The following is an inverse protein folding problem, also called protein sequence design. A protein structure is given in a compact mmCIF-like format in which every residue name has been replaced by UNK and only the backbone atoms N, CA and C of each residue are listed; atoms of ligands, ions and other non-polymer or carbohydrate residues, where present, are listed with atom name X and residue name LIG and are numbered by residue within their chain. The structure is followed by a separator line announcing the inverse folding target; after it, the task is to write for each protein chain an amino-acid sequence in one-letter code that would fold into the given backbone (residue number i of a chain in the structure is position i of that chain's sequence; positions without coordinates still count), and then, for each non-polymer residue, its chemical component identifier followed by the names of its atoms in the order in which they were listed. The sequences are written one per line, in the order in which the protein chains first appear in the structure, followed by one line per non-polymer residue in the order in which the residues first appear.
data_IF_987287130547
#
_entry.id   IF_987287130547
#
_cell.length_a   1.000
_cell.length_b   1.000
_cell.length_c   1.000
_cell.angle_alpha   90.00
_cell.angle_beta   90.00
_cell.angle_gamma   90.00
#
_symmetry.space_group_name_H-M   'P 1'
#
loop_
_entity.id
_entity.type
_entity.pdbx_description
1 polymer ?
#
# COMPACT_ATOMS: atom_id res chain seq x y z
N UNK A 1 -90.34 11.78 -4.99
CA UNK A 1 -90.73 11.91 -3.66
C UNK A 1 -89.34 11.19 -3.11
N UNK A 2 -88.23 11.97 -1.90
CA UNK A 2 -87.85 12.06 -0.91
C UNK A 2 -87.06 10.80 -0.84
N UNK A 3 -85.44 10.76 -0.97
CA UNK A 3 -84.39 11.61 0.54
C UNK A 3 -83.76 10.24 0.85
N UNK A 4 -82.31 10.41 1.08
CA UNK A 4 -81.70 9.49 2.54
C UNK A 4 -81.45 8.65 2.37
N UNK A 5 -79.79 7.76 2.92
CA UNK A 5 -78.56 8.19 3.41
C UNK A 5 -77.95 7.12 3.80
N UNK A 6 -76.05 7.04 3.68
CA UNK A 6 -75.38 6.77 4.28
C UNK A 6 -74.99 5.07 4.34
N UNK A 7 -73.69 4.54 4.56
CA UNK A 7 -72.81 4.10 5.71
C UNK A 7 -72.97 2.21 4.98
N UNK A 8 -72.14 1.60 4.79
CA UNK A 8 -70.87 1.44 4.75
C UNK A 8 -70.44 -0.54 4.98
N UNK A 9 -68.83 -0.71 4.32
CA UNK A 9 -68.74 -1.69 4.49
C UNK A 9 -68.40 -2.77 3.47
N UNK A 10 -67.96 -2.68 2.73
CA UNK A 10 -66.47 -4.48 2.66
C UNK A 10 -67.20 -5.74 2.27
N UNK A 11 -66.73 -6.77 1.68
CA UNK A 11 -65.36 -7.01 0.61
C UNK A 11 -65.40 -8.06 -0.31
N UNK A 12 -64.97 -8.17 -1.17
CA UNK A 12 -63.86 -9.38 -1.80
C UNK A 12 -64.34 -9.52 -3.04
N UNK A 13 -63.58 -9.14 -4.02
CA UNK A 13 -63.43 -9.71 -5.48
C UNK A 13 -61.72 -9.62 -5.57
N UNK A 14 -61.18 -10.92 -5.82
CA UNK A 14 -60.00 -11.28 -6.41
C UNK A 14 -59.76 -10.88 -7.99
N UNK A 15 -58.70 -9.84 -7.94
CA UNK A 15 -58.35 -9.69 -9.25
C UNK A 15 -56.67 -9.27 -9.37
N UNK A 16 -56.41 -10.55 -9.93
CA UNK A 16 -54.73 -10.62 -9.81
C UNK A 16 -53.70 -9.43 -10.78
N UNK A 17 -52.48 -9.17 -9.88
CA UNK A 17 -51.99 -7.91 -10.20
C UNK A 17 -50.83 -8.45 -11.02
N UNK A 18 -50.53 -7.79 -12.41
CA UNK A 18 -49.22 -8.23 -12.97
C UNK A 18 -48.12 -7.52 -12.49
N UNK A 19 -47.17 -8.37 -11.81
CA UNK A 19 -45.96 -7.08 -11.50
C UNK A 19 -45.05 -6.32 -12.50
N UNK A 20 -45.83 -4.90 -12.82
CA UNK A 20 -44.80 -3.86 -13.32
C UNK A 20 -44.36 -3.31 -12.54
N UNK A 21 -43.15 -3.73 -11.83
CA UNK A 21 -41.90 -2.56 -10.91
C UNK A 21 -41.20 -1.55 -11.61
N UNK A 22 -41.79 -0.57 -11.48
CA UNK A 22 -41.27 0.88 -11.80
C UNK A 22 -42.02 1.67 -10.61
N UNK A 23 -41.45 1.25 -9.28
CA UNK A 23 -41.30 2.45 -8.17
C UNK A 23 -40.07 3.07 -7.95
N UNK A 24 -40.60 4.78 -8.29
CA UNK A 24 -38.81 5.47 -7.81
C UNK A 24 -38.70 5.55 -6.44
N UNK A 25 -37.90 5.99 -6.25
CA UNK A 25 -37.01 6.20 -4.52
C UNK A 25 -35.99 5.29 -4.43
N UNK A 26 -34.73 5.14 -5.26
CA UNK A 26 -33.85 4.92 -3.93
C UNK A 26 -32.41 5.63 -4.76
N UNK A 27 -32.38 6.49 -4.14
CA UNK A 27 -30.60 7.36 -4.24
C UNK A 27 -30.21 6.32 -3.09
N UNK A 28 -30.18 5.22 -3.45
CA UNK A 28 -28.91 4.47 -2.94
C UNK A 28 -27.54 5.49 -2.91
N UNK A 29 -27.08 6.09 -2.18
CA UNK A 29 -25.88 6.61 -2.66
C UNK A 29 -24.83 5.54 -2.64
N UNK A 30 -24.33 5.52 -4.07
CA UNK A 30 -23.16 4.70 -4.61
C UNK A 30 -22.06 4.99 -2.87
N UNK A 31 -21.70 4.17 -2.71
CA UNK A 31 -20.57 4.16 -1.77
C UNK A 31 -19.73 4.62 -1.58
N UNK A 32 -19.42 6.19 -1.29
CA UNK A 32 -18.26 6.64 -1.49
C UNK A 32 -16.77 5.52 -1.27
N UNK A 33 -16.31 5.58 -2.42
CA UNK A 33 -15.11 4.43 -2.55
C UNK A 33 -14.33 4.67 -1.44
N UNK A 34 -14.03 3.95 -0.80
CA UNK A 34 -12.93 4.38 0.34
C UNK A 34 -11.04 5.26 -0.49
N UNK A 35 -11.12 6.12 -0.29
CA UNK A 35 -9.31 6.65 -0.73
C UNK A 35 -8.79 5.58 -1.04
N UNK A 36 -7.74 5.64 -2.02
CA UNK A 36 -6.65 4.65 -1.96
C UNK A 36 -5.63 4.93 -0.70
N UNK A 37 -4.99 4.47 -0.46
CA UNK A 37 -3.60 4.80 0.03
C UNK A 37 -2.78 5.64 0.19
N UNK A 38 -2.19 5.37 -1.49
CA UNK A 38 -1.40 6.66 -2.25
C UNK A 38 -2.29 8.13 -2.21
N UNK A 39 -3.61 8.29 -2.39
CA UNK A 39 -4.37 9.36 -2.59
C UNK A 39 -4.23 9.83 -0.99
N UNK A 40 -4.46 9.28 0.03
CA UNK A 40 -4.48 9.31 1.53
C UNK A 40 -2.93 9.92 1.15
N UNK A 41 -1.73 9.54 1.21
CA UNK A 41 -0.61 10.13 1.67
C UNK A 41 -0.25 11.40 0.51
N UNK A 42 -1.73 11.95 0.12
CA UNK A 42 -1.11 13.27 -0.64
C UNK A 42 -1.72 12.83 -2.00
N UNK A 43 -1.55 11.90 -2.21
CA UNK A 43 -1.68 11.36 -4.09
C UNK A 43 -0.85 12.14 -5.29
N UNK A 44 -1.66 12.98 -6.55
CA UNK A 44 -0.66 13.34 -7.71
C UNK A 44 -0.66 14.97 -7.08
N UNK A 45 -1.34 15.21 -5.91
CA UNK A 45 -0.86 16.33 -6.05
C UNK A 45 1.16 16.61 -5.77
N UNK A 46 1.13 17.85 -7.05
CA UNK A 46 2.70 18.15 -7.08
C UNK A 46 3.14 18.76 -5.86
N UNK A 47 4.40 18.51 -5.68
CA UNK A 47 5.21 19.40 -4.86
C UNK A 47 6.67 19.53 -5.44
N UNK A 48 7.21 20.40 -4.32
CA UNK A 48 9.06 20.85 -4.96
C UNK A 48 9.53 18.75 -4.79
N UNK A 49 10.45 18.96 -5.57
CA UNK A 49 11.16 17.39 -5.05
C UNK A 49 12.68 17.80 -3.83
N UNK A 50 12.54 17.70 -2.73
CA UNK A 50 13.67 17.83 -1.83
C UNK A 50 14.78 17.30 -2.69
N UNK A 51 14.62 16.33 -2.87
CA UNK A 51 16.09 15.56 -3.71
C UNK A 51 16.42 15.84 -4.75
N UNK A 52 15.69 16.64 -5.58
CA UNK A 52 16.11 16.99 -6.96
C UNK A 52 15.59 18.39 -7.55
N UNK A 53 16.18 19.28 -7.11
CA UNK A 53 16.18 20.93 -6.95
C UNK A 53 16.04 20.97 -8.71
N UNK A 54 14.56 22.20 -8.42
CA UNK A 54 13.56 22.61 -9.77
C UNK A 54 12.91 21.61 -10.25
N UNK A 55 12.79 20.32 -9.80
CA UNK A 55 11.76 19.16 -10.07
C UNK A 55 10.62 19.23 -9.44
N UNK A 56 9.66 18.48 -9.89
CA UNK A 56 8.29 18.22 -9.16
C UNK A 56 8.08 16.90 -8.91
N UNK A 57 7.80 16.87 -7.60
CA UNK A 57 6.87 15.25 -7.72
C UNK A 57 6.05 15.04 -7.01
N UNK A 58 4.97 13.66 -7.12
CA UNK A 58 3.73 13.98 -6.34
C UNK A 58 4.38 13.55 -5.52
N UNK A 59 3.14 14.05 -4.60
CA UNK A 59 3.28 14.05 -2.91
C UNK A 59 3.29 12.46 -2.25
N UNK A 60 2.30 11.66 -2.70
CA UNK A 60 2.22 10.33 -2.39
C UNK A 60 3.22 9.77 -2.76
N UNK A 61 4.29 9.74 -3.52
CA UNK A 61 5.20 9.15 -4.07
C UNK A 61 6.56 9.91 -3.39
N UNK A 62 6.43 11.15 -3.43
CA UNK A 62 7.63 11.69 -1.66
C UNK A 62 7.06 10.96 -0.36
N UNK A 63 5.79 10.74 -0.24
CA UNK A 63 5.51 10.45 0.83
C UNK A 63 6.32 8.42 1.31
N UNK A 64 6.37 7.77 0.21
CA UNK A 64 6.45 6.39 0.48
C UNK A 64 8.14 6.30 -0.05
N UNK A 65 9.18 7.73 -0.69
CA UNK A 65 10.04 7.70 -0.78
C UNK A 65 10.98 8.00 0.65
N UNK A 66 10.39 8.84 1.58
CA UNK A 66 10.71 9.32 2.71
C UNK A 66 10.56 7.96 3.73
N UNK A 67 9.45 7.11 3.75
CA UNK A 67 9.67 6.14 4.45
C UNK A 67 10.76 5.07 3.95
N UNK A 68 10.84 4.50 2.73
CA UNK A 68 11.27 3.45 2.22
C UNK A 68 13.07 4.13 2.20
N UNK A 69 13.06 5.33 2.65
CA UNK A 69 14.47 5.99 2.60
C UNK A 69 15.45 5.58 4.34
N UNK A 70 13.75 5.79 5.09
CA UNK A 70 14.03 5.87 6.28
C UNK A 70 14.21 4.36 6.78
N UNK A 71 13.63 3.84 6.36
CA UNK A 71 13.43 2.30 6.70
C UNK A 71 14.78 1.51 6.17
N UNK A 72 15.30 1.97 4.95
CA UNK A 72 16.88 1.63 4.73
C UNK A 72 17.90 2.07 5.82
N UNK A 73 17.74 3.19 6.36
CA UNK A 73 18.91 4.00 7.14
C UNK A 73 18.50 3.10 8.37
N UNK A 74 17.41 2.57 8.86
CA UNK A 74 16.91 1.48 10.21
C UNK A 74 17.88 0.54 10.17
N UNK A 75 17.67 -0.39 8.60
CA UNK A 75 18.44 -1.58 8.68
C UNK A 75 19.79 -1.43 8.63
N UNK A 76 20.59 -0.56 8.12
CA UNK A 76 21.67 0.13 8.09
C UNK A 76 22.53 0.47 9.50
N UNK A 77 21.92 1.06 10.37
CA UNK A 77 21.94 1.21 11.68
C UNK A 77 22.29 -0.27 12.21
N UNK A 78 21.41 -0.66 12.18
CA UNK A 78 20.95 -2.18 12.86
C UNK A 78 22.33 -3.05 12.75
N UNK A 79 22.45 -3.13 11.04
CA UNK A 79 23.79 -4.02 10.76
C UNK A 79 25.08 -3.49 11.18
N UNK A 80 24.83 -1.76 11.33
CA UNK A 80 26.31 -1.27 11.71
C UNK A 80 26.26 -1.31 13.44
N UNK A 81 25.40 -1.38 14.27
CA UNK A 81 25.52 -1.49 15.67
C UNK A 81 25.67 -3.15 15.87
N UNK A 82 25.77 -3.86 14.82
CA UNK A 82 25.37 -5.73 15.30
C UNK A 82 24.29 -6.05 16.05
N UNK A 83 23.15 -5.54 15.71
CA UNK A 83 21.93 -5.65 16.50
C UNK A 83 21.58 -7.33 16.22
N UNK A 84 21.46 -8.32 17.47
CA UNK A 84 20.96 -9.68 16.96
C UNK A 84 19.93 -9.62 16.22
N UNK A 85 20.02 -10.48 15.25
CA UNK A 85 18.92 -10.92 14.01
C UNK A 85 18.78 -9.87 12.97
N UNK A 86 19.05 -9.15 13.26
CA UNK A 86 19.56 -7.81 11.81
C UNK A 86 19.81 -8.37 10.70
N UNK A 87 19.19 -7.61 9.34
CA UNK A 87 19.44 -8.18 7.91
C UNK A 87 20.17 -8.43 7.10
N UNK A 88 21.36 -8.46 7.86
CA UNK A 88 22.73 -8.50 6.90
C UNK A 88 23.29 -9.74 5.87
N UNK A 89 22.26 -10.76 6.42
CA UNK A 89 22.43 -11.87 5.31
C UNK A 89 22.14 -11.69 4.39
N UNK A 90 20.35 -11.23 4.79
CA UNK A 90 19.64 -10.71 3.23
C UNK A 90 20.77 -9.89 2.06
N UNK A 91 21.06 -8.60 2.78
CA UNK A 91 21.54 -7.80 2.25
C UNK A 91 23.53 -8.46 1.58
N UNK A 92 24.00 -8.77 2.32
CA UNK A 92 25.44 -9.22 2.05
C UNK A 92 26.07 -9.03 0.66
N UNK A 93 24.83 -9.53 -0.67
CA UNK A 93 25.55 -9.17 -1.52
C UNK A 93 25.96 -7.12 -2.12
N UNK A 94 24.73 -6.49 -1.70
CA UNK A 94 24.75 -5.02 -1.78
C UNK A 94 25.49 -4.94 -1.26
N UNK A 95 25.95 -5.50 0.35
CA UNK A 95 26.83 -4.67 0.92
C UNK A 95 28.43 -4.75 0.54
N UNK A 96 28.55 -6.37 -0.47
CA UNK A 96 29.75 -6.08 -0.36
C UNK A 96 30.79 -5.24 -1.55
N UNK A 97 29.40 -4.54 -2.37
CA UNK A 97 29.94 -3.21 -3.14
C UNK A 97 30.62 -2.24 -2.78
N UNK A 98 31.11 -1.46 -3.33
CA UNK A 98 32.09 -0.64 -3.07
C UNK A 98 32.31 0.66 -3.83
N UNK A 99 32.13 1.84 -2.97
CA UNK A 99 32.18 3.18 -3.56
C UNK A 99 30.96 3.45 -3.89
N UNK A 100 30.67 4.65 -5.34
CA UNK A 100 30.04 4.54 -6.13
C UNK A 100 29.02 3.33 -6.77
N UNK A 101 29.31 2.41 -7.07
CA UNK A 101 28.45 1.19 -7.61
C UNK A 101 27.45 1.17 -5.84
N UNK A 102 27.90 0.25 -4.84
CA UNK A 102 27.15 0.24 -3.37
C UNK A 102 26.01 1.33 -3.61
N UNK A 103 26.70 3.05 -4.00
CA UNK A 103 25.87 3.65 -3.54
C UNK A 103 24.20 4.13 -4.77
N UNK A 104 25.15 3.78 -5.92
CA UNK A 104 24.12 3.76 -6.91
C UNK A 104 22.86 2.86 -7.36
N UNK A 105 23.22 1.69 -6.27
CA UNK A 105 22.82 0.14 -6.09
C UNK A 105 21.65 0.55 -5.34
N UNK A 106 22.19 1.09 -4.14
CA UNK A 106 21.05 1.28 -2.86
C UNK A 106 20.29 2.29 -3.47
N UNK A 107 20.45 3.18 -3.90
CA UNK A 107 20.04 4.16 -4.52
C UNK A 107 18.33 3.70 -5.78
N UNK A 108 18.45 2.58 -6.74
CA UNK A 108 18.08 1.84 -7.42
C UNK A 108 17.09 1.39 -6.34
N UNK A 109 17.35 0.37 -5.10
CA UNK A 109 17.02 -0.26 -4.26
C UNK A 109 15.77 0.74 -3.88
N UNK A 110 15.99 1.90 -3.22
CA UNK A 110 15.13 3.10 -3.37
C UNK A 110 13.97 2.91 -4.05
N UNK A 111 14.43 3.54 -5.19
CA UNK A 111 13.46 3.67 -6.42
C UNK A 111 12.71 3.14 -6.66
N UNK A 112 12.98 1.72 -6.63
CA UNK A 112 12.23 0.10 -6.85
C UNK A 112 11.38 0.22 -6.17
N UNK A 113 11.62 -0.13 -4.34
CA UNK A 113 10.53 -0.23 -3.27
C UNK A 113 9.58 1.20 -3.52
N UNK A 114 9.80 2.17 -3.57
CA UNK A 114 9.05 3.83 -3.67
C UNK A 114 7.95 3.34 -4.95
N UNK A 115 8.61 3.26 -5.80
CA UNK A 115 7.48 2.78 -7.54
C UNK A 115 6.25 1.16 -7.06
N UNK A 116 7.18 0.35 -6.30
CA UNK A 116 6.19 -0.83 -6.12
C UNK A 116 5.34 -0.39 -4.72
N UNK A 117 5.49 0.17 -4.21
CA UNK A 117 4.49 0.91 -3.28
C UNK A 117 4.03 2.03 -3.93
N UNK A 118 4.41 2.68 -4.85
CA UNK A 118 3.61 3.67 -4.95
C UNK A 118 2.29 3.35 -6.21
N UNK A 119 2.64 2.37 -7.15
CA UNK A 119 1.95 1.44 -7.93
C UNK A 119 0.60 0.57 -7.08
N UNK A 120 1.60 -0.12 -6.66
CA UNK A 120 0.09 -1.00 -5.48
C UNK A 120 -0.64 -0.63 -4.73
N UNK A 121 -0.73 0.70 -4.09
CA UNK A 121 -1.56 1.28 -3.60
C UNK A 121 -2.19 2.40 -4.21
N UNK A 122 -2.67 2.32 -5.31
CA UNK A 122 -3.14 3.73 -5.95
C UNK A 122 -2.30 4.42 -6.87
N UNK A 123 -1.20 5.02 -7.00
CA UNK A 123 -0.58 5.41 -7.93
C UNK A 123 -0.68 5.00 -9.16
N UNK A 124 -0.89 5.88 -10.47
CA UNK A 124 -0.88 5.76 -11.67
C UNK A 124 -0.24 6.27 -12.74
N UNK A 125 0.48 7.58 -12.15
CA UNK A 125 1.63 7.92 -13.20
C UNK A 125 2.20 6.62 -13.36
N UNK A 126 2.90 6.39 -14.70
CA UNK A 126 3.95 5.43 -15.28
C UNK A 126 5.10 5.92 -14.69
N UNK A 127 5.98 6.37 -14.04
CA UNK A 127 6.59 7.03 -13.26
C UNK A 127 6.71 5.77 -11.79
N UNK A 128 5.68 5.80 -11.57
CA UNK A 128 5.45 4.61 -10.60
C UNK A 128 5.48 2.73 -10.82
N UNK A 129 5.55 2.94 -11.90
CA UNK A 129 5.83 1.20 -12.52
C UNK A 129 6.35 0.52 -12.27
N UNK A 130 6.09 -0.40 -11.18
CA UNK A 130 7.44 -1.59 -11.12
C UNK A 130 7.76 -2.75 -11.79
N UNK A 131 8.75 -2.18 -12.40
CA UNK A 131 9.09 -3.07 -14.03
C UNK A 131 10.22 -4.35 -12.93
N UNK A 132 10.61 -4.39 -11.53
CA UNK A 132 11.42 -6.03 -11.41
C UNK A 132 10.63 -6.89 -11.50
N UNK A 133 10.88 -8.06 -10.29
CA UNK A 133 11.02 -9.27 -10.95
C UNK A 133 9.81 -9.41 -9.80
N UNK A 134 8.93 -10.55 -9.78
CA UNK A 134 7.89 -11.17 -8.89
C UNK A 134 8.16 -10.92 -7.82
N UNK A 135 7.57 -11.11 -6.87
CA UNK A 135 8.12 -10.71 -4.99
C UNK A 135 9.11 -12.27 -4.78
N UNK A 136 8.32 -13.37 -5.29
CA UNK A 136 8.88 -14.83 -5.05
C UNK A 136 10.28 -14.96 -5.44
N UNK A 137 10.14 -14.44 -6.55
CA UNK A 137 11.95 -14.76 -7.85
C UNK A 137 12.65 -13.38 -7.12
N UNK A 138 12.07 -12.32 -6.69
CA UNK A 138 12.87 -10.82 -6.09
C UNK A 138 13.31 -11.80 -4.95
N UNK A 139 13.04 -12.01 -3.81
CA UNK A 139 13.65 -12.71 -2.44
C UNK A 139 13.99 -14.26 -2.38
N UNK A 140 14.16 -15.16 -3.71
CA UNK A 140 14.80 -16.13 -3.96
C UNK A 140 16.10 -16.05 -4.28
N UNK A 141 17.34 -16.42 -3.74
CA UNK A 141 18.69 -16.41 -3.77
C UNK A 141 19.06 -17.30 -4.69
N UNK A 142 18.47 -18.46 -5.01
CA UNK A 142 18.60 -18.87 -6.54
C UNK A 142 18.39 -18.08 -7.67
N UNK A 143 17.15 -17.60 -7.51
CA UNK A 143 16.75 -16.91 -8.98
C UNK A 143 17.21 -15.08 -8.96
N UNK A 144 17.59 -14.89 -7.43
CA UNK A 144 18.18 -12.89 -7.57
C UNK A 144 19.20 -13.61 -6.87
N UNK A 145 20.73 -13.20 -7.39
CA UNK A 145 21.75 -13.07 -6.89
C UNK A 145 22.19 -12.28 -5.61
N UNK A 146 21.16 -11.00 -6.26
CA UNK A 146 21.58 -9.83 -5.08
C UNK A 146 20.66 -10.61 -3.57
N UNK A 147 20.31 -11.10 -3.82
CA UNK A 147 19.46 -11.48 -2.88
C UNK A 147 20.41 -12.88 -1.98
N UNK A 148 20.92 -12.48 -0.53
CA UNK A 148 22.22 -12.80 -0.11
C UNK A 148 21.32 -14.53 0.75
N UNK A 149 19.98 -14.77 0.78
CA UNK A 149 20.02 -15.54 1.54
C UNK A 149 18.09 -15.74 1.74
N UNK A 150 17.28 -16.83 1.98
CA UNK A 150 15.90 -16.96 1.96
C UNK A 150 15.63 -16.10 3.06
N UNK A 151 14.51 -15.56 3.14
CA UNK A 151 14.03 -14.78 4.53
C UNK A 151 13.05 -15.70 4.95
N UNK A 152 12.92 -16.04 6.37
CA UNK A 152 12.58 -16.43 7.28
C UNK A 152 10.69 -15.50 7.90
N UNK A 153 10.16 -16.20 8.76
CA UNK A 153 8.75 -15.17 8.84
C UNK A 153 9.24 -14.00 9.82
N UNK A 154 10.08 -14.50 10.67
CA UNK A 154 11.01 -13.52 11.92
C UNK A 154 11.63 -12.39 10.82
N UNK A 155 12.69 -12.53 10.15
CA UNK A 155 13.96 -11.60 8.91
C UNK A 155 12.18 -10.70 8.74
N UNK A 156 11.16 -11.65 8.12
CA UNK A 156 10.35 -10.49 7.48
C UNK A 156 9.66 -9.61 8.54
N UNK A 157 9.16 -10.23 9.46
CA UNK A 157 8.33 -9.52 10.77
C UNK A 157 9.44 -8.39 11.34
N UNK A 158 10.81 -8.49 11.36
CA UNK A 158 11.45 -7.47 11.31
C UNK A 158 11.98 -6.49 10.75
N UNK A 159 11.70 -6.42 9.05
CA UNK A 159 11.11 -5.57 8.26
C UNK A 159 10.29 -4.92 8.31
N UNK A 160 8.92 -5.43 8.72
CA UNK A 160 7.73 -4.76 8.86
C UNK A 160 7.97 -3.98 10.48
N UNK A 161 8.80 -4.39 10.86
CA UNK A 161 8.86 -3.45 12.02
C UNK A 161 9.74 -2.01 11.92
N UNK A 162 10.69 -2.28 10.86
CA UNK A 162 11.36 -1.19 10.64
C UNK A 162 10.54 -0.13 9.70
N UNK A 163 9.63 -0.64 8.63
CA UNK A 163 8.94 -0.26 8.06
C UNK A 163 8.01 0.66 9.28
N UNK A 164 7.32 0.01 9.89
CA UNK A 164 6.37 0.78 10.84
C UNK A 164 6.52 1.84 11.50
N UNK A 165 8.59 1.95 12.21
CA UNK A 165 9.02 2.62 12.60
C UNK A 165 9.39 3.81 11.93
N UNK A 166 9.65 3.77 10.66
CA UNK A 166 9.60 4.42 9.51
C UNK A 166 8.86 5.58 9.11
N UNK A 167 7.27 4.94 9.07
CA UNK A 167 6.23 5.27 8.45
C UNK A 167 5.76 6.15 9.73
N UNK A 168 6.45 5.77 11.19
CA UNK A 168 5.75 6.99 12.21
C UNK A 168 6.77 7.87 12.18
N UNK A 169 8.14 7.99 11.87
CA UNK A 169 9.08 8.83 11.51
C UNK A 169 8.85 10.02 10.68
N UNK A 170 7.86 9.61 9.88
CA UNK A 170 7.46 10.61 8.60
C UNK A 170 6.36 10.68 8.62
N UNK A 171 5.47 11.25 10.04
CA UNK A 171 3.71 11.51 10.36
C UNK A 171 2.93 10.22 9.70
N UNK A 172 3.34 9.13 9.52
CA UNK A 172 2.08 8.25 9.51
C UNK A 172 2.22 7.92 10.85
N UNK A 173 1.27 8.04 11.63
CA UNK A 173 0.88 7.67 13.25
C UNK A 173 0.69 6.03 13.34
N UNK A 174 0.89 5.38 13.99
CA UNK A 174 0.76 4.07 14.30
C UNK A 174 -0.98 3.34 14.53
N UNK A 175 -1.24 4.83 15.22
CA UNK A 175 -3.15 4.99 15.74
C UNK A 175 -4.25 5.04 14.80
N UNK A 176 -3.43 5.28 13.31
CA UNK A 176 -4.29 5.62 12.32
C UNK A 176 -5.22 4.46 11.57
N UNK A 177 -6.07 4.29 11.32
CA UNK A 177 -6.53 3.58 9.54
C UNK A 177 -5.66 3.35 8.98
N UNK A 178 -4.77 4.45 8.43
CA UNK A 178 -3.67 4.67 7.31
C UNK A 178 -2.66 3.64 7.56
N UNK A 179 -2.13 4.01 8.72
CA UNK A 179 -0.82 2.79 9.20
C UNK A 179 -1.27 1.77 9.60
N UNK A 180 -2.77 1.40 9.44
CA UNK A 180 -2.83 -0.29 9.67
C UNK A 180 -3.56 -0.53 8.43
N UNK A 181 -3.79 0.38 7.51
CA UNK A 181 -3.68 -0.16 5.79
C UNK A 181 -2.34 -0.61 4.85
N UNK A 182 -1.64 -0.11 5.66
CA UNK A 182 0.00 0.06 4.92
C UNK A 182 0.18 -1.77 5.53
N UNK A 183 0.23 -1.12 6.91
CA UNK A 183 0.79 -3.06 7.38
C UNK A 183 -0.10 -4.05 6.45
N UNK A 184 -1.47 -4.07 6.40
CA UNK A 184 -2.11 -5.23 5.58
C UNK A 184 -1.37 -4.92 4.31
N UNK A 185 -1.33 -3.91 3.46
CA UNK A 185 -0.34 -3.97 2.35
C UNK A 185 0.97 -5.30 2.51
N UNK A 186 1.71 -4.76 3.68
CA UNK A 186 2.98 -5.50 3.40
C UNK A 186 2.89 -6.95 3.77
N UNK A 187 1.82 -6.79 4.78
CA UNK A 187 1.55 -8.74 5.82
C UNK A 187 0.94 -9.22 4.11
N UNK A 188 0.42 -8.68 2.97
CA UNK A 188 -0.02 -9.13 2.03
C UNK A 188 0.96 -10.00 1.15
N UNK A 189 2.26 -9.38 1.27
CA UNK A 189 3.32 -9.50 0.48
C UNK A 189 4.35 -10.73 1.21
N UNK A 190 3.52 -11.28 2.64
CA UNK A 190 4.68 -12.05 3.48
C UNK A 190 4.93 -13.33 2.83
N UNK A 191 3.58 -13.98 1.93
CA UNK A 191 3.50 -15.45 1.32
C UNK A 191 4.32 -15.27 0.44
N UNK A 192 4.77 -15.21 -0.66
CA UNK A 192 5.38 -14.82 -1.73
C UNK A 192 6.72 -14.46 -1.24
N UNK A 193 7.00 -13.47 -0.08
CA UNK A 193 8.47 -13.19 0.29
C UNK A 193 9.07 -14.63 1.40
N UNK A 194 8.45 -15.03 1.98
CA UNK A 194 8.85 -15.91 3.04
C UNK A 194 8.88 -17.02 2.31
N UNK A 195 10.45 -17.60 2.19
CA UNK A 195 10.94 -18.72 1.68
C UNK A 195 11.51 -19.69 2.53
N UNK A 196 10.95 -20.72 2.77
CA UNK A 196 11.25 -21.55 4.34
C UNK A 196 11.96 -22.54 3.70
#
# INVERSE_FOLDING_TARGET
MKIYTKITLSTLLISSVAFTSCSNDDNTPKGVEQATIYERLGGTTMVADPDNEGQMIEQGRLSFRKVVNSTVGLIVADIQADTPGNLQAHFAPLLAETGTTQATNIAKLSDNLTDFFSFNTGGTNPVNTYSGLDMASAHNPAVNPRMGTKASDADYTKFVGYVGAAANANGVASDTELYTDIVAVLESLRAPIVQN
#
